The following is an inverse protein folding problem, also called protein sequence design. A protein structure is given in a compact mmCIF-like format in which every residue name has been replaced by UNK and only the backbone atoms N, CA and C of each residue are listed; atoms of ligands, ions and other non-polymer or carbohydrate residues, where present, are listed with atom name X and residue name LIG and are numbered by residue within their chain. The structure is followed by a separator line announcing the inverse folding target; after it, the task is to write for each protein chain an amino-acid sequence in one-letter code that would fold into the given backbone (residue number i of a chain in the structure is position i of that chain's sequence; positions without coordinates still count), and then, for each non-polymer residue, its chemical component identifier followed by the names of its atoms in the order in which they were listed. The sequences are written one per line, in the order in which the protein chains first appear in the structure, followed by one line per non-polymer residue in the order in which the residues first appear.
data_IF_924168215440
#
_entry.id   IF_924168215440
#
_cell.length_a   1.000
_cell.length_b   1.000
_cell.length_c   1.000
_cell.angle_alpha   90.00
_cell.angle_beta   90.00
_cell.angle_gamma   90.00
#
_symmetry.space_group_name_H-M   'P 1'
#
loop_
_entity.id
_entity.type
_entity.pdbx_description
1 polymer ?
#
# COMPACT_ATOMS: atom_id res chain seq x y z
N UNK A 1 12.02 -34.32 -17.63
CA UNK A 1 11.71 -33.71 -16.07
C UNK A 1 12.43 -32.25 -15.86
N UNK A 2 14.09 -32.53 -15.87
CA UNK A 2 15.46 -31.44 -15.66
C UNK A 2 14.68 -30.41 -16.89
N UNK A 3 15.15 -30.81 -17.84
CA UNK A 3 14.86 -29.31 -18.80
C UNK A 3 13.78 -28.48 -18.73
N UNK A 4 12.72 -29.34 -18.28
CA UNK A 4 10.84 -28.11 -18.09
C UNK A 4 11.44 -27.69 -16.80
N UNK A 5 11.50 -27.97 -16.23
CA UNK A 5 11.36 -27.43 -14.27
C UNK A 5 12.92 -26.64 -14.71
N UNK A 6 14.07 -26.39 -15.24
CA UNK A 6 15.08 -25.41 -15.64
C UNK A 6 14.34 -24.20 -16.65
N UNK A 7 13.86 -24.63 -17.74
CA UNK A 7 13.12 -23.59 -18.27
C UNK A 7 11.71 -23.07 -17.18
N UNK A 8 11.46 -23.67 -16.69
CA UNK A 8 10.39 -22.83 -15.71
C UNK A 8 10.96 -22.05 -14.76
N UNK A 9 12.14 -22.53 -14.01
CA UNK A 9 13.10 -21.61 -12.93
C UNK A 9 13.31 -20.52 -13.59
N UNK A 10 13.93 -20.43 -14.93
CA UNK A 10 14.76 -19.61 -16.06
C UNK A 10 13.43 -18.65 -15.86
N UNK A 11 12.45 -18.59 -16.90
CA UNK A 11 11.07 -17.96 -16.61
C UNK A 11 10.62 -17.41 -15.32
N UNK A 12 10.41 -17.75 -14.01
CA UNK A 12 10.20 -17.52 -12.92
C UNK A 12 11.16 -16.14 -12.98
N UNK A 13 12.41 -16.63 -12.84
CA UNK A 13 13.97 -15.28 -12.61
C UNK A 13 13.46 -14.47 -13.28
N UNK A 14 12.91 -14.65 -14.39
CA UNK A 14 12.43 -13.53 -15.78
C UNK A 14 11.51 -12.77 -15.25
N UNK A 15 9.93 -13.50 -14.72
CA UNK A 15 9.08 -12.55 -14.11
C UNK A 15 9.79 -12.10 -12.75
N UNK A 16 10.08 -12.15 -11.85
CA UNK A 16 11.06 -11.96 -10.58
C UNK A 16 11.27 -10.69 -11.34
N UNK A 17 12.59 -11.03 -11.85
CA UNK A 17 13.46 -9.73 -12.05
C UNK A 17 12.24 -8.79 -13.10
N UNK A 18 11.42 -8.76 -14.03
CA UNK A 18 10.40 -8.12 -14.98
C UNK A 18 9.52 -7.25 -14.00
N UNK A 19 8.91 -7.95 -12.96
CA UNK A 19 8.27 -7.81 -11.98
C UNK A 19 8.47 -6.27 -11.26
N UNK A 20 9.90 -5.87 -10.97
CA UNK A 20 10.53 -4.93 -10.44
C UNK A 20 9.93 -3.32 -11.24
N UNK A 21 9.92 -3.49 -12.76
CA UNK A 21 9.88 -2.40 -13.15
C UNK A 21 8.36 -1.48 -12.96
N UNK A 22 7.36 -2.61 -12.30
CA UNK A 22 5.96 -2.01 -11.94
C UNK A 22 6.10 -1.48 -10.53
N UNK A 23 7.03 -1.16 -9.78
CA UNK A 23 7.24 -0.38 -8.71
C UNK A 23 6.46 -1.23 -7.70
N UNK A 24 5.88 -0.33 -6.95
CA UNK A 24 5.10 -0.86 -5.66
C UNK A 24 3.96 -2.27 -5.84
N UNK A 25 3.60 -2.38 -7.19
CA UNK A 25 3.06 -3.24 -7.76
C UNK A 25 3.37 -4.36 -8.06
N UNK A 26 4.80 -4.18 -8.44
CA UNK A 26 5.67 -5.48 -8.54
C UNK A 26 5.97 -6.43 -6.99
N UNK A 27 6.97 -5.12 -6.27
CA UNK A 27 7.70 -5.60 -5.16
C UNK A 27 7.20 -4.33 -4.11
N UNK A 28 6.99 -4.29 -2.80
CA UNK A 28 6.67 -3.20 -2.07
C UNK A 28 8.05 -2.61 -1.84
N UNK A 29 9.56 -3.79 -1.45
CA UNK A 29 10.44 -3.10 -1.69
C UNK A 29 11.66 -3.43 -2.71
N UNK A 30 12.13 -2.85 -3.68
CA UNK A 30 12.78 -3.11 -5.17
C UNK A 30 13.79 -3.80 -4.36
N UNK A 31 13.98 -5.05 -4.28
CA UNK A 31 14.91 -5.98 -4.08
C UNK A 31 15.76 -6.62 -5.05
N UNK A 32 17.26 -6.55 -5.14
CA UNK A 32 18.34 -6.61 -5.91
C UNK A 32 18.08 -8.34 -5.83
N UNK A 33 17.49 -9.14 -7.45
CA UNK A 33 17.60 -10.53 -7.16
C UNK A 33 18.99 -10.39 -8.56
N UNK A 34 19.57 -11.43 -8.50
CA UNK A 34 20.68 -11.57 -8.87
C UNK A 34 21.12 -13.02 -9.86
N UNK A 35 22.07 -13.37 -10.81
CA UNK A 35 22.44 -14.43 -11.88
C UNK A 35 22.71 -15.56 -10.51
N UNK A 36 23.20 -15.16 -9.29
CA UNK A 36 23.80 -15.76 -8.47
C UNK A 36 22.20 -16.98 -7.84
N UNK A 37 21.35 -16.15 -7.40
CA UNK A 37 20.30 -16.91 -6.71
C UNK A 37 19.46 -17.89 -8.13
N UNK A 38 20.03 -17.36 -9.20
CA UNK A 38 19.33 -18.20 -9.89
C UNK A 38 20.31 -19.84 -10.69
N UNK A 39 21.67 -19.77 -10.84
CA UNK A 39 22.63 -20.31 -10.84
C UNK A 39 22.56 -21.38 -9.38
N UNK A 40 22.37 -20.62 -8.10
CA UNK A 40 22.30 -21.67 -7.27
C UNK A 40 20.92 -22.85 -6.82
N UNK A 41 19.87 -22.54 -7.65
CA UNK A 41 18.59 -22.61 -7.59
C UNK A 41 18.63 -23.93 -9.09
N UNK A 42 18.97 -23.64 -9.61
CA UNK A 42 19.17 -24.31 -10.88
C UNK A 42 20.54 -25.58 -10.45
N UNK A 43 21.67 -25.52 -9.85
CA UNK A 43 22.23 -26.30 -9.05
C UNK A 43 21.43 -27.25 -8.27
N UNK A 44 20.99 -26.80 -6.81
CA UNK A 44 20.05 -27.60 -6.54
C UNK A 44 18.63 -28.53 -7.27
N UNK A 45 17.90 -27.53 -8.32
CA UNK A 45 17.62 -28.99 -8.74
C UNK A 45 18.06 -29.23 -9.87
N UNK A 46 19.23 -29.77 -10.24
CA UNK A 46 19.66 -30.86 -10.77
C UNK A 46 19.87 -31.48 -10.14
N UNK A 47 20.66 -31.22 -8.54
CA UNK A 47 21.11 -31.85 -7.27
C UNK A 47 19.99 -32.99 -6.87
N UNK A 48 18.83 -32.39 -6.23
CA UNK A 48 17.44 -32.77 -6.28
C UNK A 48 16.94 -33.95 -7.25
N UNK A 49 16.92 -33.67 -8.21
CA UNK A 49 16.18 -34.67 -9.19
C UNK A 49 16.67 -35.86 -9.83
N UNK A 50 18.57 -35.81 -9.85
CA UNK A 50 19.35 -37.46 -9.39
C UNK A 50 19.21 -38.05 -8.18
N UNK A 51 19.40 -36.90 -7.32
CA UNK A 51 19.76 -37.85 -5.82
C UNK A 51 18.58 -38.16 -5.32
N UNK A 52 16.95 -38.08 -5.41
CA UNK A 52 16.06 -38.31 -5.04
C UNK A 52 14.98 -39.45 -5.90
N UNK A 53 14.65 -40.49 -5.75
CA UNK A 53 13.68 -40.93 -6.36
C UNK A 53 12.02 -40.48 -6.70
N UNK A 54 12.06 -40.31 -5.50
CA UNK A 54 10.43 -39.11 -5.41
C UNK A 54 10.56 -37.68 -5.61
N UNK A 55 9.28 -37.01 -6.29
CA UNK A 55 9.39 -36.02 -6.76
C UNK A 55 9.55 -34.53 -5.89
N UNK A 56 10.75 -33.84 -5.74
CA UNK A 56 11.21 -33.05 -4.82
C UNK A 56 10.86 -31.95 -4.66
N UNK A 57 9.57 -31.73 -5.34
CA UNK A 57 9.06 -30.24 -5.72
C UNK A 57 9.22 -29.69 -4.21
N UNK A 58 8.52 -29.88 -3.58
CA UNK A 58 8.33 -29.20 -2.28
C UNK A 58 9.73 -28.67 -1.56
N UNK A 59 10.52 -29.88 -1.51
CA UNK A 59 12.03 -29.16 -1.10
C UNK A 59 12.24 -28.10 -2.52
N UNK A 60 12.57 -28.64 -3.44
CA UNK A 60 12.67 -26.95 -4.42
C UNK A 60 12.31 -26.54 -4.28
N UNK A 61 10.59 -26.07 -4.20
CA UNK A 61 10.03 -24.91 -4.13
C UNK A 61 10.53 -23.83 -2.54
N UNK A 62 10.62 -25.05 -1.41
CA UNK A 62 11.24 -24.03 -0.15
C UNK A 62 12.34 -23.36 -0.65
N UNK A 63 13.49 -24.43 -1.21
CA UNK A 63 14.63 -23.51 -1.25
C UNK A 63 15.08 -22.36 -2.25
N UNK A 64 13.96 -22.83 -3.27
CA UNK A 64 13.84 -21.47 -3.87
C UNK A 64 13.58 -20.37 -3.52
N UNK A 65 11.83 -20.21 -3.33
CA UNK A 65 11.76 -19.65 -2.40
C UNK A 65 11.24 -18.90 -1.36
N UNK A 66 12.24 -19.80 -0.88
CA UNK A 66 12.08 -19.28 1.33
C UNK A 66 14.06 -18.85 0.99
N UNK A 67 14.73 -20.07 0.81
CA UNK A 67 15.88 -19.45 0.73
C UNK A 67 16.30 -18.54 -0.28
N UNK A 68 16.44 -19.39 -1.44
CA UNK A 68 17.79 -18.09 -2.08
C UNK A 68 17.19 -17.43 -2.50
N UNK A 69 15.61 -17.24 -2.76
CA UNK A 69 15.03 -15.76 -4.10
C UNK A 69 14.49 -15.18 -2.15
N UNK A 70 14.22 -15.85 -1.46
CA UNK A 70 13.20 -15.63 -0.37
C UNK A 70 14.59 -14.94 0.56
N UNK A 71 15.35 -15.62 0.48
CA UNK A 71 16.62 -15.06 1.88
C UNK A 71 16.98 -13.29 1.67
N UNK A 72 16.37 -12.89 0.44
CA UNK A 72 16.53 -11.51 0.06
C UNK A 72 15.58 -10.92 0.44
N UNK A 73 14.31 -11.17 0.53
CA UNK A 73 13.13 -10.76 0.56
C UNK A 73 12.77 -10.51 1.77
N UNK A 74 12.71 -9.41 2.57
CA UNK A 74 12.66 -8.73 3.96
C UNK A 74 10.78 -8.59 4.11
N UNK A 75 10.00 -8.14 3.64
CA UNK A 75 9.15 -7.78 3.64
C UNK A 75 7.86 -9.46 3.93
N UNK A 76 7.41 -9.74 4.54
CA UNK A 76 6.45 -10.60 4.71
C UNK A 76 5.56 -10.88 4.27
N UNK A 77 4.75 -9.91 3.07
CA UNK A 77 3.62 -9.94 2.02
C UNK A 77 4.84 -10.33 0.80
N UNK A 78 5.55 -9.31 0.71
CA UNK A 78 6.57 -9.86 -0.65
C UNK A 78 7.27 -11.45 -0.31
N UNK A 79 7.80 -11.79 0.94
CA UNK A 79 8.09 -13.47 0.73
C UNK A 79 6.74 -14.33 0.34
N UNK A 80 5.55 -13.68 1.02
CA UNK A 80 3.97 -14.27 0.75
C UNK A 80 4.28 -14.22 -1.33
N UNK A 81 4.49 -13.01 -2.09
CA UNK A 81 4.43 -13.26 -3.73
C UNK A 81 4.96 -14.34 -3.73
N UNK A 82 6.57 -14.04 -3.87
CA UNK A 82 7.37 -14.86 -4.66
C UNK A 82 7.04 -16.38 -3.98
N UNK A 83 6.63 -16.67 -2.94
CA UNK A 83 6.66 -18.50 -3.17
C UNK A 83 5.22 -18.27 -4.11
N UNK A 84 4.09 -17.61 -3.96
CA UNK A 84 3.12 -17.82 -4.52
C UNK A 84 3.22 -17.52 -5.78
N UNK A 85 4.07 -16.89 -6.98
CA UNK A 85 4.38 -16.89 -8.15
C UNK A 85 5.42 -17.89 -7.91
N UNK A 86 6.21 -18.59 -7.98
CA UNK A 86 7.24 -19.85 -7.52
C UNK A 86 6.37 -21.14 -8.22
N UNK A 87 5.05 -21.28 -7.13
CA UNK A 87 4.39 -22.51 -7.22
C UNK A 87 3.79 -22.49 -9.07
N UNK A 88 3.27 -21.59 -9.35
CA UNK A 88 3.12 -21.56 -10.90
C UNK A 88 3.90 -21.94 -11.64
N UNK A 89 5.23 -22.31 -11.34
CA UNK A 89 6.25 -22.57 -11.99
C UNK A 89 7.52 -23.83 -11.59
N UNK A 90 6.87 -24.38 -10.48
CA UNK A 90 7.54 -25.57 -9.79
C UNK A 90 6.08 -26.39 -9.42
N UNK A 91 5.65 -27.03 -10.12
CA UNK A 91 4.47 -28.21 -9.95
C UNK A 91 4.70 -29.35 -10.94
N UNK A 92 3.72 -30.53 -10.46
CA UNK A 92 3.56 -31.54 -11.14
C UNK A 92 2.95 -31.09 -12.46
N UNK A 93 2.27 -30.20 -13.03
CA UNK A 93 1.46 -30.09 -14.05
C UNK A 93 2.54 -29.32 -15.08
N UNK A 94 3.70 -28.62 -15.00
CA UNK A 94 4.46 -28.44 -15.84
C UNK A 94 5.33 -29.73 -16.10
N UNK A 95 5.67 -30.59 -15.36
CA UNK A 95 6.05 -31.54 -16.23
C UNK A 95 5.51 -32.66 -17.37
N UNK A 96 4.00 -32.87 -16.17
CA UNK A 96 2.72 -33.69 -17.21
C UNK A 96 2.04 -33.50 -17.73
N UNK A 97 1.93 -31.96 -18.16
CA UNK A 97 1.25 -31.14 -19.17
C UNK A 97 1.91 -30.97 -20.17
N UNK A 98 1.91 -31.05 -21.79
CA UNK A 98 2.88 -30.68 -22.47
C UNK A 98 2.27 -29.62 -23.37
N UNK A 99 1.00 -29.04 -22.76
CA UNK A 99 0.06 -27.67 -22.84
C UNK A 99 0.15 -26.77 -21.77
N UNK A 100 0.75 -27.11 -20.82
CA UNK A 100 1.10 -26.04 -19.89
C UNK A 100 1.47 -24.59 -20.27
N UNK A 101 0.63 -23.66 -20.02
CA UNK A 101 0.82 -22.29 -19.82
C UNK A 101 1.19 -21.74 -18.71
N UNK A 102 2.35 -21.13 -18.72
CA UNK A 102 2.21 -19.74 -17.78
C UNK A 102 1.99 -18.99 -17.27
N UNK A 103 0.96 -18.15 -18.04
CA UNK A 103 -0.01 -17.47 -17.99
C UNK A 103 -1.00 -17.24 -18.92
N UNK A 104 -2.46 -16.86 -18.74
CA UNK A 104 -3.15 -16.35 -19.58
C UNK A 104 -3.39 -15.44 -21.27
N UNK A 105 -2.19 -14.62 -21.14
CA UNK A 105 -1.59 -13.53 -22.11
C UNK A 105 -1.91 -14.61 -23.12
N UNK A 106 -1.34 -16.19 -23.62
CA UNK A 106 -1.37 -16.74 -24.58
C UNK A 106 -0.50 -17.87 -24.24
N UNK A 107 -0.81 -18.84 -25.43
CA UNK A 107 0.01 -20.73 -25.16
C UNK A 107 1.48 -20.31 -26.06
N UNK A 108 1.53 -18.92 -26.23
CA UNK A 108 3.37 -18.52 -26.28
C UNK A 108 4.00 -18.36 -25.23
N UNK A 109 3.55 -18.45 -24.02
CA UNK A 109 4.34 -18.52 -22.67
C UNK A 109 4.16 -19.95 -22.13
N UNK A 110 4.03 -20.77 -22.77
CA UNK A 110 3.77 -22.03 -22.39
C UNK A 110 5.35 -22.85 -22.14
N UNK A 111 5.57 -24.25 -22.42
CA UNK A 111 6.77 -25.21 -22.90
C UNK A 111 6.91 -25.46 -24.07
N UNK A 112 7.74 -25.38 -24.52
CA UNK A 112 8.15 -25.79 -26.42
C UNK A 112 7.70 -27.85 -26.21
N UNK A 113 7.14 -28.25 -27.31
CA UNK A 113 6.80 -29.32 -26.65
C UNK A 113 8.01 -30.46 -26.93
N UNK A 114 9.09 -30.00 -27.64
CA UNK A 114 10.06 -30.53 -27.90
C UNK A 114 11.40 -30.48 -27.12
N UNK A 115 12.00 -31.23 -25.91
CA UNK A 115 13.04 -30.61 -24.63
C UNK A 115 14.57 -30.67 -25.16
N UNK A 116 14.61 -30.57 -26.64
CA UNK A 116 16.37 -29.95 -27.17
C UNK A 116 16.43 -28.88 -26.48
N UNK A 117 17.44 -28.03 -27.00
CA UNK A 117 18.13 -26.69 -26.21
C UNK A 117 18.12 -26.00 -27.67
N UNK A 118 18.46 -26.53 -28.61
CA UNK A 118 17.76 -25.41 -29.99
C UNK A 118 16.51 -25.34 -29.98
N UNK A 119 15.67 -25.98 -29.96
CA UNK A 119 13.58 -25.82 -29.36
C UNK A 119 13.46 -25.08 -28.52
N UNK A 120 14.48 -25.14 -26.84
CA UNK A 120 14.09 -23.77 -26.24
C UNK A 120 14.29 -22.51 -26.43
N UNK A 121 15.55 -22.45 -27.14
CA UNK A 121 16.12 -21.11 -27.64
C UNK A 121 15.01 -20.11 -28.56
N UNK A 122 14.82 -21.20 -29.80
CA UNK A 122 13.64 -21.18 -30.79
C UNK A 122 12.37 -20.08 -30.34
N UNK A 123 12.40 -21.22 -29.09
CA UNK A 123 10.92 -20.70 -28.74
C UNK A 123 11.00 -19.32 -27.58
N UNK A 124 12.20 -19.03 -27.43
CA UNK A 124 12.46 -17.47 -26.38
C UNK A 124 12.21 -16.90 -27.80
N UNK A 125 13.78 -17.08 -29.22
CA UNK A 125 13.35 -15.97 -30.21
C UNK A 125 12.00 -15.55 -30.64
N UNK A 126 10.64 -16.76 -30.14
CA UNK A 126 9.83 -16.27 -30.86
C UNK A 126 8.77 -15.95 -29.91
N UNK A 127 8.87 -15.26 -28.79
CA UNK A 127 8.31 -14.99 -27.66
C UNK A 127 7.97 -12.98 -28.33
N UNK A 128 7.25 -12.09 -27.87
CA UNK A 128 6.89 -10.52 -28.34
C UNK A 128 7.98 -10.06 -27.51
N UNK A 129 8.33 -8.87 -28.37
CA UNK A 129 9.79 -7.80 -27.77
C UNK A 129 8.67 -7.22 -26.32
N UNK A 130 7.08 -7.27 -26.75
CA UNK A 130 6.56 -5.92 -25.65
C UNK A 130 5.88 -7.17 -24.69
N UNK A 131 5.63 -7.47 -23.75
CA UNK A 131 5.05 -8.46 -22.94
C UNK A 131 3.87 -8.09 -22.16
N UNK A 132 2.90 -8.06 -21.99
CA UNK A 132 1.33 -7.77 -21.17
C UNK A 132 1.98 -7.69 -19.65
N UNK A 133 1.28 -7.13 -18.82
CA UNK A 133 1.16 -7.35 -17.20
C UNK A 133 1.01 -8.72 -16.74
N UNK A 134 -0.07 -9.33 -17.54
CA UNK A 134 -0.68 -10.38 -16.92
C UNK A 134 0.72 -12.00 -17.31
N UNK A 135 1.43 -11.29 -17.92
CA UNK A 135 2.57 -12.18 -17.75
C UNK A 135 3.47 -12.38 -16.38
N UNK A 136 3.09 -11.29 -15.75
CA UNK A 136 4.00 -10.78 -14.41
C UNK A 136 2.93 -11.86 -13.55
N UNK A 137 1.49 -11.85 -13.84
CA UNK A 137 0.40 -12.02 -12.61
C UNK A 137 -0.38 -10.82 -12.04
N UNK A 138 0.15 -9.32 -13.34
CA UNK A 138 -0.65 -8.48 -13.02
C UNK A 138 -2.09 -8.77 -14.01
N UNK A 139 -2.28 -7.33 -13.16
CA UNK A 139 -3.86 -6.84 -14.36
C UNK A 139 -3.18 -6.13 -14.96
N UNK A 140 -3.86 -5.74 -16.94
CA UNK A 140 -3.26 -4.58 -18.10
C UNK A 140 -3.04 -3.36 -17.30
N UNK A 141 -3.85 -3.07 -16.36
CA UNK A 141 -3.82 -1.72 -15.85
C UNK A 141 -2.56 -1.66 -14.88
N UNK A 142 -1.97 -2.11 -14.87
CA UNK A 142 -0.62 -2.33 -14.07
C UNK A 142 0.59 -1.37 -15.43
N UNK A 143 0.17 -1.98 -16.41
CA UNK A 143 1.34 -1.04 -17.18
C UNK A 143 1.15 0.34 -17.45
N UNK A 144 -0.28 0.85 -17.13
CA UNK A 144 -0.55 2.03 -17.49
C UNK A 144 -0.01 2.72 -15.91
N UNK A 145 0.00 1.79 -14.95
CA UNK A 145 0.89 2.80 -13.83
C UNK A 145 2.29 2.91 -13.92
N UNK A 146 3.37 1.94 -14.33
CA UNK A 146 4.30 2.03 -14.83
C UNK A 146 4.33 3.07 -15.63
N UNK A 147 4.01 2.88 -16.70
CA UNK A 147 4.01 4.58 -18.00
C UNK A 147 3.62 5.45 -17.46
N UNK A 148 2.91 5.64 -16.15
CA UNK A 148 2.54 7.08 -15.68
C UNK A 148 3.95 7.01 -14.93
N UNK A 149 4.42 6.32 -13.84
CA UNK A 149 5.62 6.48 -12.55
C UNK A 149 6.87 6.92 -13.84
N UNK A 150 6.89 6.51 -14.89
CA UNK A 150 8.03 6.84 -15.87
C UNK A 150 8.09 8.40 -16.16
N UNK A 151 6.89 8.56 -17.06
CA UNK A 151 6.36 9.29 -17.32
C UNK A 151 7.02 11.27 -16.37
N UNK A 152 6.14 10.63 -14.74
CA UNK A 152 6.75 11.97 -13.84
C UNK A 152 8.12 11.72 -13.48
N UNK A 153 8.75 10.32 -13.18
CA UNK A 153 10.51 10.66 -13.35
C UNK A 153 10.63 11.22 -14.20
N UNK A 154 10.80 11.18 -15.86
CA UNK A 154 11.01 12.42 -16.77
C UNK A 154 10.75 13.33 -16.38
N UNK A 155 9.85 14.29 -16.27
CA UNK A 155 8.86 15.34 -15.72
C UNK A 155 9.81 15.95 -14.74
N UNK A 156 10.26 15.43 -13.47
CA UNK A 156 10.84 15.65 -12.41
C UNK A 156 12.37 15.82 -12.97
N UNK A 157 12.62 14.79 -13.78
CA UNK A 157 14.67 14.92 -14.19
C UNK A 157 14.57 16.28 -14.84
N UNK A 158 13.25 16.79 -15.90
CA UNK A 158 13.95 17.94 -16.70
C UNK A 158 13.89 19.18 -15.75
N UNK A 159 12.55 18.91 -14.74
CA UNK A 159 12.35 20.08 -13.60
C UNK A 159 13.66 20.51 -12.87
N UNK A 160 14.62 19.09 -12.84
CA UNK A 160 15.95 19.55 -12.21
C UNK A 160 16.53 20.37 -13.15
N UNK A 161 16.92 19.67 -14.09
CA UNK A 161 17.76 20.32 -15.48
C UNK A 161 17.43 21.65 -15.63
N UNK A 162 16.44 21.85 -15.29
CA UNK A 162 16.46 23.63 -15.74
C UNK A 162 16.66 24.52 -15.18
N UNK A 163 17.40 24.14 -13.80
CA UNK A 163 17.57 24.64 -12.70
C UNK A 163 16.36 25.07 -11.85
N UNK A 164 17.04 24.66 -10.58
CA UNK A 164 16.03 25.50 -9.17
C UNK A 164 16.40 27.08 -10.23
N UNK A 165 16.11 27.63 -11.14
CA UNK A 165 16.39 28.88 -11.61
C UNK A 165 15.97 29.96 -10.69
N UNK A 166 16.90 30.95 -10.18
CA UNK A 166 16.67 31.47 -8.88
C UNK A 166 15.46 33.27 -10.19
N UNK A 167 14.61 32.69 -9.80
CA UNK A 167 13.28 33.24 -9.90
C UNK A 167 12.86 34.44 -8.86
N UNK A 168 14.63 35.05 -8.95
CA UNK A 168 14.34 36.39 -7.97
C UNK A 168 13.64 37.53 -8.73
N UNK A 169 12.03 37.73 -9.31
CA UNK A 169 11.48 38.47 -9.68
C UNK A 169 10.49 39.13 -8.60
N UNK A 170 9.91 40.13 -8.29
CA UNK A 170 8.42 40.59 -7.93
C UNK A 170 7.38 39.85 -8.08
N UNK A 171 7.08 38.93 -9.26
CA UNK A 171 5.82 38.53 -9.82
C UNK A 171 5.81 37.07 -9.01
N UNK A 172 7.22 36.28 -8.65
CA UNK A 172 7.04 34.87 -7.47
C UNK A 172 6.91 34.94 -6.56
N UNK A 173 7.67 36.53 -5.21
CA UNK A 173 7.31 36.92 -4.35
C UNK A 173 5.35 36.69 -4.12
N UNK A 174 4.90 37.98 -5.48
CA UNK A 174 2.84 37.82 -5.85
C UNK A 174 2.45 36.64 -5.49
N UNK A 175 2.81 35.81 -6.28
CA UNK A 175 2.52 34.25 -6.11
C UNK A 175 2.38 33.55 -5.02
N UNK A 176 3.72 33.35 -4.28
CA UNK A 176 3.63 32.73 -2.96
C UNK A 176 2.86 33.66 -2.18
N UNK A 177 2.87 34.90 -1.99
CA UNK A 177 1.71 35.26 -1.10
C UNK A 177 0.25 35.13 -1.46
N UNK A 178 0.20 35.22 -2.71
CA UNK A 178 -1.37 34.56 -3.05
C UNK A 178 -1.48 33.31 -2.53
N UNK A 179 -0.91 32.00 -2.91
CA UNK A 179 -1.06 30.76 -2.41
C UNK A 179 -0.38 30.49 -1.02
N UNK A 180 0.36 31.24 -0.30
CA UNK A 180 0.06 31.06 1.24
C UNK A 180 -1.10 31.58 1.89
N UNK A 181 -1.68 32.79 1.86
CA UNK A 181 -2.75 33.36 1.96
C UNK A 181 -4.26 32.50 1.82
N UNK A 182 -3.94 31.86 0.63
CA UNK A 182 -5.35 30.84 0.27
C UNK A 182 -5.19 29.94 0.96
N UNK A 183 -4.25 29.42 0.98
CA UNK A 183 -3.72 28.17 2.29
C UNK A 183 -3.93 28.17 3.25
N UNK A 184 -3.30 29.76 4.14
CA UNK A 184 -3.67 30.39 5.58
C UNK A 184 -5.00 30.40 6.06
N UNK A 185 -5.68 31.20 4.49
CA UNK A 185 -7.06 31.46 5.11
C UNK A 185 -8.34 30.05 4.88
N UNK A 186 -7.70 28.83 4.47
CA UNK A 186 -8.83 27.62 4.57
C UNK A 186 -8.03 26.28 5.33
N UNK A 187 -7.21 27.03 6.20
CA UNK A 187 -6.86 26.05 7.71
C UNK A 187 -7.43 26.87 8.61
N UNK A 188 -8.40 25.67 9.40
CA UNK A 188 -9.25 26.21 10.43
C UNK A 188 -8.47 26.53 11.75
N UNK A 189 -8.77 26.90 13.38
CA UNK A 189 -8.73 27.28 14.04
C UNK A 189 -7.66 25.73 15.01
N UNK A 190 -6.87 26.38 16.08
CA UNK A 190 -5.90 25.05 16.67
C UNK A 190 -7.27 24.71 17.65
N UNK A 191 -7.21 23.18 17.66
CA UNK A 191 -7.69 22.60 18.74
C UNK A 191 -7.62 23.49 20.05
N UNK A 192 -8.72 23.14 21.00
CA UNK A 192 -8.43 23.38 22.15
C UNK A 192 -8.24 22.23 22.99
N UNK A 193 -6.95 22.28 23.54
CA UNK A 193 -6.89 20.51 24.23
C UNK A 193 -7.51 20.63 25.34
N UNK A 194 -7.07 21.34 26.28
CA UNK A 194 -7.86 21.44 27.23
C UNK A 194 -9.41 21.28 27.41
N UNK A 195 -10.26 21.70 26.80
CA UNK A 195 -11.64 22.03 26.70
C UNK A 195 -11.79 20.23 25.94
N UNK A 196 -11.03 19.62 25.21
CA UNK A 196 -11.15 18.13 24.74
C UNK A 196 -10.83 17.06 25.83
N UNK A 197 -9.73 17.81 26.57
CA UNK A 197 -9.46 16.64 27.85
C UNK A 197 -10.60 16.64 28.80
N UNK A 198 -11.70 18.03 28.65
CA UNK A 198 -12.27 17.98 29.82
C UNK A 198 -13.71 17.58 29.17
N UNK A 199 -13.98 18.02 28.12
CA UNK A 199 -15.09 16.74 27.55
C UNK A 199 -15.07 15.16 27.17
N UNK A 200 -13.73 15.08 27.25
CA UNK A 200 -13.41 13.38 26.94
C UNK A 200 -12.44 13.41 27.65
N UNK A 201 -12.63 13.01 28.92
CA UNK A 201 -11.88 12.27 30.41
C UNK A 201 -11.32 11.03 29.39
N UNK A 202 -10.25 10.70 30.36
CA UNK A 202 -9.51 9.64 30.12
C UNK A 202 -10.42 8.19 31.02
N UNK A 203 -11.32 8.00 30.50
CA UNK A 203 -12.23 6.60 31.10
C UNK A 203 -11.90 4.86 30.04
N UNK A 204 -11.95 5.11 31.54
CA UNK A 204 -11.75 3.10 31.43
C UNK A 204 -13.26 2.02 30.79
N UNK A 205 -14.29 2.71 30.72
CA UNK A 205 -14.96 1.98 29.85
C UNK A 205 -14.92 2.95 28.12
N UNK A 206 -14.15 4.14 27.74
CA UNK A 206 -14.27 4.21 26.41
C UNK A 206 -12.90 4.94 26.37
N UNK A 207 -12.00 4.14 25.72
CA UNK A 207 -10.71 4.34 25.06
C UNK A 207 -10.63 5.01 23.73
N UNK A 208 -11.76 5.16 23.22
CA UNK A 208 -11.47 6.20 21.82
C UNK A 208 -11.46 8.17 22.23
N UNK A 209 -12.06 7.77 23.79
CA UNK A 209 -11.61 9.76 24.70
C UNK A 209 -10.10 9.77 24.08
N UNK A 210 -9.42 9.07 24.70
CA UNK A 210 -7.95 8.73 24.63
C UNK A 210 -7.69 9.17 23.59
N UNK A 211 -7.71 8.27 22.26
CA UNK A 211 -7.38 8.37 21.01
C UNK A 211 -8.05 9.62 20.12
N UNK A 212 -9.32 10.11 20.25
CA UNK A 212 -9.80 11.56 19.74
C UNK A 212 -7.88 12.56 20.46
N UNK A 213 -7.96 12.88 21.87
CA UNK A 213 -8.09 13.68 22.05
C UNK A 213 -6.19 13.96 21.66
N UNK A 214 -5.34 12.45 21.50
CA UNK A 214 -4.45 12.10 20.85
C UNK A 214 -3.91 12.64 19.39
N UNK A 215 -5.00 12.17 18.73
CA UNK A 215 -5.17 12.74 17.61
C UNK A 215 -5.21 14.22 17.19
N UNK A 216 -6.01 14.83 17.74
CA UNK A 216 -6.18 16.53 18.02
C UNK A 216 -5.15 16.92 17.90
N UNK A 217 -4.15 16.06 19.04
CA UNK A 217 -3.00 17.25 19.44
C UNK A 217 -1.82 16.84 18.17
N UNK A 218 -1.87 15.73 17.60
CA UNK A 218 -1.01 15.52 16.42
C UNK A 218 -1.35 16.36 15.19
N UNK A 219 -2.61 16.85 15.39
CA UNK A 219 -3.55 17.58 14.01
C UNK A 219 -2.72 18.99 14.75
N UNK A 220 -2.87 19.29 15.94
CA UNK A 220 -2.65 20.30 16.35
C UNK A 220 -0.70 21.07 15.90
N UNK A 221 -0.09 20.05 16.21
CA UNK A 221 1.49 20.78 15.96
C UNK A 221 1.62 20.57 14.56
N UNK A 222 1.05 19.95 13.36
CA UNK A 222 1.23 19.71 12.21
C UNK A 222 0.66 21.70 11.81
N UNK A 223 -0.75 21.51 11.88
CA UNK A 223 -1.44 23.21 11.76
C UNK A 223 -1.08 24.00 12.36
N UNK A 224 -0.04 24.21 13.34
CA UNK A 224 0.97 24.88 13.78
C UNK A 224 2.31 25.37 13.58
N UNK A 225 2.60 24.12 12.69
CA UNK A 225 3.63 24.12 11.53
C UNK A 225 3.46 25.00 10.45
N UNK A 226 2.37 25.25 9.86
CA UNK A 226 1.72 25.02 8.52
C UNK A 226 1.13 26.59 8.92
N UNK A 227 0.62 26.92 9.16
CA UNK A 227 0.36 28.13 10.07
C UNK A 227 1.77 29.14 10.20
N UNK A 228 2.55 28.93 11.23
CA UNK A 228 3.69 29.35 11.10
C UNK A 228 4.42 29.64 9.69
N UNK A 229 5.09 28.62 9.22
CA UNK A 229 6.01 28.92 7.93
C UNK A 229 5.41 29.61 7.37
N UNK A 230 3.41 29.99 6.61
CA UNK A 230 3.53 29.95 5.81
C UNK A 230 3.57 31.55 6.27
N UNK A 231 2.84 32.42 7.47
CA UNK A 231 3.76 33.61 7.90
C UNK A 231 4.25 34.05 8.26
N UNK A 232 5.63 33.55 8.35
CA UNK A 232 7.10 33.27 7.83
C UNK A 232 7.59 33.82 6.79
N UNK A 233 6.90 33.25 5.60
CA UNK A 233 7.17 33.20 4.39
C UNK A 233 6.62 34.61 3.93
N UNK A 234 5.28 35.02 3.84
CA UNK A 234 5.01 35.88 3.88
C UNK A 234 5.80 37.43 4.19
N UNK A 235 6.49 37.14 5.92
CA UNK A 235 7.07 38.25 6.69
C UNK A 235 8.59 38.40 6.39
N UNK A 236 8.81 37.48 5.54
CA UNK A 236 10.50 36.94 5.09
C UNK A 236 10.20 38.38 3.40
N UNK A 237 9.35 37.81 2.57
CA UNK A 237 8.79 38.77 1.46
C UNK A 237 8.59 40.07 1.50
N UNK A 238 7.92 40.83 2.82
CA UNK A 238 7.63 41.52 3.42
C UNK A 238 9.46 42.61 4.14
N UNK A 239 10.31 41.58 3.90
CA UNK A 239 11.63 42.44 4.22
C UNK A 239 11.46 42.44 6.18
N UNK A 240 10.30 41.85 6.50
CA UNK A 240 10.05 41.73 8.38
C UNK A 240 10.93 40.34 8.79
N UNK A 241 11.30 39.46 7.71
CA UNK A 241 11.79 38.43 8.74
C UNK A 241 13.33 37.98 7.67
N UNK A 242 14.10 37.25 8.34
CA UNK A 242 15.58 37.07 7.69
C UNK A 242 15.15 35.66 6.90
N UNK A 243 15.16 35.58 5.75
CA UNK A 243 14.92 34.41 4.36
C UNK A 243 15.93 33.34 4.67
N UNK A 244 15.60 32.72 5.47
CA UNK A 244 16.55 31.56 5.78
C UNK A 244 16.52 30.66 4.83
N UNK A 245 17.32 29.63 4.37
CA UNK A 245 17.47 28.27 3.93
C UNK A 245 16.15 27.28 3.84
N UNK A 246 15.97 27.30 4.97
CA UNK A 246 14.35 26.14 5.73
C UNK A 246 13.27 27.10 4.24
N UNK A 247 13.04 28.27 4.77
CA UNK A 247 12.02 29.38 3.67
C UNK A 247 12.34 29.33 2.17
N UNK A 248 13.62 29.55 2.22
CA UNK A 248 13.79 29.27 0.38
C UNK A 248 13.42 27.95 0.05
N UNK A 249 13.40 26.67 0.68
CA UNK A 249 12.88 25.34 0.60
C UNK A 249 12.03 25.37 0.46
N UNK A 250 11.13 25.70 1.62
CA UNK A 250 9.38 25.77 1.44
C UNK A 250 8.70 26.66 0.59
N UNK A 251 9.74 28.01 0.16
CA UNK A 251 9.13 28.52 -0.63
C UNK A 251 8.49 27.68 -2.28
N UNK A 252 10.62 27.46 -2.79
CA UNK A 252 10.56 26.76 -3.66
C UNK A 252 9.13 25.56 -4.14
N UNK A 253 9.12 24.89 -2.92
CA UNK A 253 8.08 23.66 -2.88
C UNK A 253 6.31 23.93 -2.84
N UNK A 254 5.99 24.98 -2.46
CA UNK A 254 4.87 25.63 -2.33
C UNK A 254 4.56 25.65 -4.13
N UNK A 255 5.66 26.53 -4.77
CA UNK A 255 5.65 26.89 -6.46
C UNK A 255 5.78 26.16 -7.02
N UNK A 256 6.11 24.82 -6.59
CA UNK A 256 6.33 23.51 -7.28
C UNK A 256 4.69 22.58 -7.06
N UNK A 257 4.19 22.90 -6.28
CA UNK A 257 3.20 22.03 -5.93
C UNK A 257 3.02 21.47 -4.83
N UNK A 258 4.15 21.37 -4.41
CA UNK A 258 4.58 20.15 -3.66
C UNK A 258 4.84 19.90 -2.13
N UNK A 259 4.66 19.35 -1.42
CA UNK A 259 4.66 18.98 0.34
C UNK A 259 5.68 19.63 0.54
N UNK A 260 5.72 20.62 1.29
CA UNK A 260 7.23 21.43 2.06
C UNK A 260 7.91 19.70 2.91
N UNK A 261 9.13 19.95 3.37
CA UNK A 261 9.93 18.68 3.46
C UNK A 261 9.73 19.21 5.06
N UNK A 262 9.32 20.36 5.52
CA UNK A 262 9.45 20.89 7.07
C UNK A 262 7.65 20.53 7.27
N UNK A 263 6.79 20.25 6.66
CA UNK A 263 5.88 19.33 6.87
C UNK A 263 5.51 18.06 7.02
N UNK A 264 6.10 17.61 6.27
CA UNK A 264 6.35 16.25 5.84
C UNK A 264 6.72 15.43 6.97
N UNK A 265 7.62 15.70 7.50
CA UNK A 265 8.84 15.03 8.78
C UNK A 265 7.47 15.43 10.04
N UNK A 266 6.70 16.36 10.39
CA UNK A 266 5.13 16.12 11.11
C UNK A 266 4.07 16.05 10.69
N UNK A 267 4.08 14.86 9.65
CA UNK A 267 2.61 15.11 8.70
C UNK A 267 2.53 13.26 8.85
N UNK A 268 1.48 12.64 8.58
CA UNK A 268 0.90 11.99 8.04
C UNK A 268 1.73 11.51 6.56
N UNK A 269 2.24 10.41 6.45
CA UNK A 269 2.17 10.20 5.06
C UNK A 269 1.14 10.36 3.69
N UNK A 270 1.62 10.98 2.97
CA UNK A 270 1.04 11.46 1.86
C UNK A 270 1.20 11.06 0.54
N UNK A 271 1.17 11.24 -0.60
CA UNK A 271 1.70 11.17 -2.06
C UNK A 271 0.98 12.76 -2.70
N UNK A 272 -0.22 13.23 -2.00
CA UNK A 272 -1.35 14.07 -3.35
C UNK A 272 0.01 15.28 -3.19
N UNK A 273 -0.88 16.24 -4.12
CA UNK A 273 -0.05 17.24 -4.73
C UNK A 273 -0.50 18.34 -3.87
N UNK A 274 0.28 19.55 -3.35
CA UNK A 274 -0.27 20.06 -2.31
C UNK A 274 -1.83 20.52 -2.46
N UNK A 275 -1.91 20.90 -3.20
CA UNK A 275 -4.04 21.27 -2.80
C UNK A 275 -4.64 19.99 -2.44
N UNK A 276 -4.33 18.83 -2.83
CA UNK A 276 -5.13 18.13 -2.74
C UNK A 276 -4.87 17.45 -1.27
N UNK A 277 -3.70 17.74 -0.89
CA UNK A 277 -3.16 17.10 0.47
C UNK A 277 -3.71 18.32 1.59
N UNK A 278 -3.83 19.95 1.62
CA UNK A 278 -4.43 21.38 1.80
C UNK A 278 -5.91 20.34 1.78
N UNK A 279 -6.57 19.75 1.39
CA UNK A 279 -8.13 19.97 0.80
C UNK A 279 -8.00 18.40 1.91
N UNK A 280 -7.43 17.75 1.34
CA UNK A 280 -7.23 16.63 2.39
C UNK A 280 -7.16 16.32 4.02
N UNK A 281 -6.28 17.62 4.85
CA UNK A 281 -6.12 17.60 5.57
C UNK A 281 -6.92 18.89 6.68
N UNK A 282 -7.77 19.47 5.65
CA UNK A 282 -8.94 20.31 6.07
C UNK A 282 -10.18 19.39 6.43
N UNK A 283 -9.96 18.37 5.63
CA UNK A 283 -11.31 17.19 5.33
C UNK A 283 -11.22 16.31 7.03
N UNK A 284 -10.32 16.25 7.54
CA UNK A 284 -9.31 15.51 8.73
C UNK A 284 -9.91 16.19 9.51
N UNK A 285 -9.66 17.55 10.01
CA UNK A 285 -9.53 18.36 10.77
C UNK A 285 -11.06 18.46 10.99
N UNK A 286 -12.18 18.54 10.40
CA UNK A 286 -13.41 18.75 10.29
C UNK A 286 -14.04 17.69 10.61
N UNK A 287 -13.47 16.21 10.76
CA UNK A 287 -13.44 15.30 11.03
C UNK A 287 -13.39 14.77 12.68
N UNK A 288 -12.51 15.61 12.51
CA UNK A 288 -12.09 15.30 14.13
C UNK A 288 -12.90 16.27 15.24
N UNK A 289 -13.25 17.70 14.32
CA UNK A 289 -13.93 18.86 15.14
C UNK A 289 -15.08 18.69 15.01
N UNK A 290 -16.41 17.74 14.07
CA UNK A 290 -17.26 16.89 14.00
C UNK A 290 -17.31 16.15 15.22
N UNK A 291 -16.69 15.32 15.54
CA UNK A 291 -16.14 14.17 16.72
C UNK A 291 -16.50 15.20 18.05
N UNK A 292 -15.86 16.26 17.99
CA UNK A 292 -15.34 16.86 19.33
C UNK A 292 -17.04 17.75 19.68
N UNK A 293 -17.42 18.10 19.02
CA UNK A 293 -18.86 19.22 18.85
C UNK A 293 -20.09 17.99 19.43
N UNK A 294 -20.24 17.06 18.42
CA UNK A 294 -21.53 16.24 18.47
C UNK A 294 -21.30 14.44 18.87
N UNK A 295 -19.96 14.35 19.28
CA UNK A 295 -19.80 13.08 20.52
C UNK A 295 -19.22 11.88 19.31
N UNK A 296 -19.47 11.48 19.65
CA UNK A 296 -18.87 9.70 19.27
C UNK A 296 -19.45 9.06 17.83
N UNK A 297 -18.65 9.49 16.62
CA UNK A 297 -19.54 9.11 15.08
C UNK A 297 -19.80 7.42 15.00
N UNK A 298 -20.94 7.12 14.38
CA UNK A 298 -21.41 5.58 14.18
C UNK A 298 -20.18 5.26 13.13
N UNK A 299 -19.69 5.43 12.20
CA UNK A 299 -18.64 5.49 11.69
C UNK A 299 -17.76 6.19 11.27
N UNK A 300 -16.37 5.68 10.86
CA UNK A 300 -15.16 5.89 11.30
C UNK A 300 -14.32 6.13 10.06
N UNK A 301 -13.82 7.34 9.94
CA UNK A 301 -13.29 7.38 8.70
C UNK A 301 -11.22 7.00 9.18
N UNK A 302 -11.20 5.53 8.32
CA UNK A 302 -9.98 4.96 9.18
C UNK A 302 -9.16 5.90 8.54
N UNK A 303 -9.03 6.16 7.37
CA UNK A 303 -7.68 6.80 6.63
C UNK A 303 -8.27 8.17 6.77
N UNK A 304 -8.44 8.52 7.66
CA UNK A 304 -8.38 10.29 7.99
C UNK A 304 -7.62 10.41 9.39
N UNK A 305 -7.23 9.53 10.25
CA UNK A 305 -6.28 9.23 11.54
C UNK A 305 -5.07 9.42 11.00
N UNK A 306 -4.23 9.93 11.50
CA UNK A 306 -2.77 10.34 11.66
C UNK A 306 -2.29 9.15 11.98
N UNK A 307 -2.73 8.03 13.29
CA UNK A 307 -2.07 7.20 13.58
C UNK A 307 -3.61 6.02 13.87
N UNK A 308 -3.72 5.59 12.83
CA UNK A 308 -4.82 4.52 12.44
C UNK A 308 -4.65 2.90 13.77
N UNK A 309 -3.36 2.96 14.13
CA UNK A 309 -2.76 1.69 15.18
C UNK A 309 -3.47 2.25 16.42
N UNK A 310 -3.71 3.62 17.22
CA UNK A 310 -3.94 3.78 18.27
C UNK A 310 -5.28 3.70 17.99
N UNK A 311 -6.46 4.22 17.37
CA UNK A 311 -7.44 3.83 16.50
C UNK A 311 -8.48 1.96 17.29
N UNK A 312 -7.11 1.48 15.90
CA UNK A 312 -7.35 0.33 16.18
C UNK A 312 -7.39 -0.53 17.67
N UNK A 313 -6.37 -0.19 18.43
CA UNK A 313 -6.11 -0.72 19.68
C UNK A 313 -7.38 -0.37 20.45
N UNK A 314 -7.58 0.96 20.31
CA UNK A 314 -8.88 2.14 21.60
C UNK A 314 -10.15 0.81 20.92
N UNK A 315 -10.16 0.03 19.75
CA UNK A 315 -11.17 -0.48 19.18
C UNK A 315 -11.19 -1.79 19.68
N UNK A 316 -10.08 -2.35 20.02
CA UNK A 316 -10.16 -3.49 20.74
C UNK A 316 -10.04 -3.75 22.51
N UNK A 317 -9.53 -2.38 23.09
CA UNK A 317 -9.72 -1.89 24.37
C UNK A 317 -10.85 -2.19 24.93
N UNK A 318 -11.75 -1.13 24.02
CA UNK A 318 -13.65 -1.64 24.67
C UNK A 318 -13.90 -2.65 24.89
N UNK A 319 -13.78 -3.36 23.45
CA UNK A 319 -14.28 -4.80 23.71
C UNK A 319 -14.01 -5.74 24.27
N UNK A 320 -12.13 -5.81 24.98
CA UNK A 320 -11.21 -6.67 25.73
C UNK A 320 -11.93 -5.76 27.40
N UNK A 321 -12.19 -4.77 27.34
CA UNK A 321 -12.72 -4.07 29.14
C UNK A 321 -14.70 -4.62 29.05
N UNK A 322 -15.67 -4.44 27.98
CA UNK A 322 -16.66 -4.82 27.77
C UNK A 322 -17.00 -6.68 28.29
N UNK A 323 -15.98 -7.08 27.67
CA UNK A 323 -15.71 -8.57 28.04
C UNK A 323 -15.15 -9.56 29.17
N UNK A 324 -14.15 -8.38 29.83
CA UNK A 324 -13.20 -9.00 30.09
C UNK A 324 -12.30 -10.04 29.72
N UNK A 325 -12.22 -9.62 28.76
CA UNK A 325 -10.89 -10.40 28.01
C UNK A 325 -9.71 -9.87 27.58
N UNK A 326 -8.31 -10.48 27.73
CA UNK A 326 -7.11 -9.95 27.71
C UNK A 326 -7.12 -9.55 25.91
N UNK A 327 -6.37 -8.44 26.11
CA UNK A 327 -6.44 -7.64 24.39
C UNK A 327 -5.41 -8.59 23.47
N UNK A 328 -4.40 -8.86 24.11
CA UNK A 328 -3.11 -10.22 23.27
C UNK A 328 -4.26 -11.29 22.43
N UNK A 329 -5.31 -11.96 23.33
CA UNK A 329 -6.49 -12.90 22.63
C UNK A 329 -7.24 -12.27 21.73
N UNK A 330 -7.46 -11.12 21.49
CA UNK A 330 -8.41 -10.43 20.29
C UNK A 330 -7.50 -9.97 19.12
N UNK A 331 -8.06 -10.91 17.88
CA UNK A 331 -7.89 -10.05 16.91
C UNK A 331 -9.40 -9.65 15.86
N UNK A 332 -9.11 -9.05 14.81
CA UNK A 332 -10.65 -8.53 13.88
C UNK A 332 -10.85 -9.42 13.14
N UNK A 333 -12.46 -9.42 12.91
CA UNK A 333 -12.94 -10.33 11.55
C UNK A 333 -13.54 -8.94 10.92
N UNK A 334 -13.53 -9.10 9.55
CA UNK A 334 -14.07 -8.34 8.84
C UNK A 334 -15.61 -8.36 7.86
N UNK A 335 -16.38 -7.49 8.00
CA UNK A 335 -17.79 -7.91 6.74
C UNK A 335 -17.63 -6.69 6.56
N UNK A 336 -17.97 -6.42 4.67
CA UNK A 336 -18.13 -5.71 4.44
C UNK A 336 -19.49 -5.55 3.73
N UNK A 337 -20.05 -4.70 4.48
CA UNK A 337 -21.67 -4.31 4.25
C UNK A 337 -22.17 -3.55 3.21
N UNK A 338 -23.28 -3.95 2.50
CA UNK A 338 -24.33 -3.84 1.96
C UNK A 338 -24.42 -2.27 1.74
N UNK A 339 -24.99 -1.52 2.97
CA UNK A 339 -25.54 -0.43 3.24
C UNK A 339 -24.47 0.67 3.70
N UNK A 340 -24.66 1.95 2.87
CA UNK A 340 -23.62 3.15 2.99
C UNK A 340 -24.01 3.71 3.68
N UNK A 341 -24.78 3.92 4.65
CA UNK A 341 -24.80 4.77 5.80
C UNK A 341 -25.82 3.76 6.89
N UNK A 342 -25.29 4.36 7.82
CA UNK A 342 -25.68 3.46 9.16
C UNK A 342 -26.31 4.75 10.47
N UNK A 343 -27.21 4.32 10.95
CA UNK A 343 -28.58 5.09 11.85
C UNK A 343 -27.43 4.63 12.91
N UNK A 344 -26.90 3.66 13.16
CA UNK A 344 -26.40 3.30 14.96
C UNK A 344 -25.08 2.63 14.86
N UNK A 345 -24.14 2.43 15.82
CA UNK A 345 -23.23 2.32 16.15
C UNK A 345 -23.59 0.52 16.10
N UNK A 346 -22.54 -0.19 16.11
CA UNK A 346 -22.63 -1.71 15.81
C UNK A 346 -22.68 -1.96 17.12
N UNK A 347 -23.52 -2.82 18.03
CA UNK A 347 -23.06 -3.73 19.35
C UNK A 347 -21.64 -3.76 19.55
N UNK A 348 -20.52 -4.51 19.02
CA UNK A 348 -19.71 -4.61 19.00
C UNK A 348 -18.97 -4.25 17.75
N UNK A 349 -17.48 -3.78 18.51
CA UNK A 349 -16.39 -3.34 17.41
C UNK A 349 -17.02 -2.19 16.51
N UNK A 350 -16.14 -1.73 15.30
CA UNK A 350 -16.35 -0.37 14.63
C UNK A 350 -16.69 -0.58 13.01
N UNK A 351 -17.85 0.50 12.61
CA UNK A 351 -17.78 0.90 11.12
C UNK A 351 -16.67 1.51 10.43
N UNK A 352 -16.04 1.28 9.80
CA UNK A 352 -14.67 2.14 8.90
C UNK A 352 -15.38 2.05 7.85
N UNK A 353 -14.80 3.65 7.00
CA UNK A 353 -14.78 3.86 5.48
C UNK A 353 -13.64 4.53 5.00
N UNK A 354 -13.83 4.81 3.98
CA UNK A 354 -12.48 5.38 3.29
C UNK A 354 -11.15 4.78 2.45
N UNK A 355 -11.54 3.55 2.42
CA UNK A 355 -10.30 2.88 1.96
C UNK A 355 -10.53 2.26 0.42
N UNK A 356 -9.65 2.34 -0.31
CA UNK A 356 -9.43 2.30 -1.57
C UNK A 356 -8.98 1.14 -2.00
N UNK A 357 -9.32 0.28 -3.03
CA UNK A 357 -8.87 -1.36 -3.52
C UNK A 357 -7.85 -1.08 -4.70
N UNK A 358 -6.64 -1.45 -4.46
CA UNK A 358 -5.77 -1.39 -5.77
C UNK A 358 -5.32 -2.72 -5.96
N UNK A 359 -5.27 -2.51 -7.73
CA UNK A 359 -5.30 -4.23 -8.24
C UNK A 359 -6.38 -4.60 -8.27
N UNK A 360 -7.28 -4.95 -7.78
CA UNK A 360 -9.20 -5.02 -7.88
C UNK A 360 -9.81 -4.60 -8.02
N UNK A 361 -11.18 -5.11 -7.90
CA UNK A 361 -12.59 -3.86 -7.49
C UNK A 361 -13.85 -4.77 -6.81
N UNK A 362 -13.91 -3.80 -5.82
CA UNK A 362 -15.59 -4.65 -5.01
C UNK A 362 -16.84 -4.83 -5.74
N UNK A 363 -17.27 -5.64 -6.14
CA UNK A 363 -18.57 -5.94 -6.35
C UNK A 363 -19.38 -5.81 -5.48
N UNK A 364 -20.36 -4.97 -5.68
CA UNK A 364 -21.12 -4.98 -4.54
C UNK A 364 -22.43 -5.47 -4.67
N UNK A 365 -22.93 -5.86 -5.77
CA UNK A 365 -23.52 -7.05 -5.52
C UNK A 365 -23.42 -8.63 -5.59
N UNK A 366 -22.17 -9.12 -5.57
CA UNK A 366 -21.62 -10.33 -5.48
C UNK A 366 -20.92 -10.46 -4.42
N UNK A 367 -21.02 -9.66 -3.58
CA UNK A 367 -19.75 -9.34 -2.49
C UNK A 367 -18.67 -10.20 -2.36
N UNK A 368 -18.17 -10.09 -3.76
CA UNK A 368 -16.90 -10.31 -4.01
C UNK A 368 -15.89 -9.38 -4.79
N UNK A 369 -14.40 -9.41 -4.54
CA UNK A 369 -13.24 -9.27 -5.43
C UNK A 369 -13.52 -9.83 -6.84
N UNK A 370 -13.10 -8.65 -7.62
CA UNK A 370 -12.99 -9.10 -8.86
C UNK A 370 -12.18 -8.38 -10.04
N UNK A 371 -12.24 -8.57 -10.83
CA UNK A 371 -11.07 -7.72 -11.74
C UNK A 371 -11.67 -6.51 -11.89
N UNK A 372 -10.33 -5.56 -12.17
CA UNK A 372 -10.51 -4.32 -12.36
C UNK A 372 -10.78 -4.00 -13.74
N UNK A 373 -11.80 -2.58 -13.99
CA UNK A 373 -12.14 -2.18 -15.09
C UNK A 373 -11.08 -1.78 -15.84
N UNK A 374 -10.97 -1.97 -17.15
CA UNK A 374 -9.79 -1.52 -17.96
C UNK A 374 -9.75 0.31 -17.93
N UNK A 375 -8.68 0.77 -18.09
CA UNK A 375 -8.53 2.34 -17.36
C UNK A 375 -8.84 2.87 -15.93
N UNK A 376 -9.59 1.75 -15.39
CA UNK A 376 -10.18 2.27 -13.62
C UNK A 376 -8.56 1.92 -13.13
N UNK A 377 -8.11 2.34 -12.21
CA UNK A 377 -7.12 1.99 -11.63
C UNK A 377 -7.42 1.41 -9.76
N UNK A 378 -7.89 2.19 -9.51
CA UNK A 378 -8.75 1.88 -8.51
C UNK A 378 -10.33 1.87 -8.06
N UNK A 379 -10.53 1.36 -7.21
CA UNK A 379 -12.79 1.04 -6.76
C UNK A 379 -12.42 1.70 -5.30
N UNK A 380 -13.71 2.40 -4.70
CA UNK A 380 -13.89 2.84 -3.16
C UNK A 380 -14.40 1.56 -2.62
N UNK A 381 -13.83 1.31 -1.25
CA UNK A 381 -14.91 0.33 -0.67
C UNK A 381 -15.84 0.98 0.06
N UNK A 382 -16.57 0.09 -0.30
CA UNK A 382 -18.16 -0.05 0.84
C UNK A 382 -17.54 0.23 2.56
N UNK A 383 -18.63 0.49 3.13
CA UNK A 383 -18.49 0.41 4.63
C UNK A 383 -18.09 -1.18 5.06
N UNK A 384 -17.58 -1.10 6.13
CA UNK A 384 -17.10 -2.62 6.95
C UNK A 384 -16.79 -2.51 8.13
N UNK A 385 -17.60 -3.49 8.26
CA UNK A 385 -17.27 -3.66 10.04
C UNK A 385 -15.95 -4.49 10.59
N UNK A 386 -15.27 -3.96 11.53
CA UNK A 386 -14.31 -4.68 11.94
C UNK A 386 -14.60 -5.20 13.86
N UNK A 387 -15.13 -6.63 13.67
CA UNK A 387 -15.28 -6.83 15.07
C UNK A 387 -14.29 -7.86 15.45
N UNK A 388 -14.05 -7.59 16.75
CA UNK A 388 -13.02 -8.30 17.77
C UNK A 388 -13.58 -9.46 18.20
N UNK A 389 -12.84 -10.29 17.58
CA UNK A 389 -13.11 -12.10 18.07
C UNK A 389 -11.76 -12.32 18.78
N UNK A 390 -12.03 -13.16 19.48
CA UNK A 390 -11.01 -14.07 20.02
C UNK A 390 -10.04 -15.19 18.97
N UNK A 391 -9.09 -15.04 18.84
CA UNK A 391 -7.89 -15.42 18.03
C UNK A 391 -7.94 -16.89 17.86
N UNK A 392 -8.85 -17.59 18.99
CA UNK A 392 -9.09 -19.08 18.78
C UNK A 392 -9.98 -19.29 18.00
N UNK A 393 -11.18 -18.28 17.97
CA UNK A 393 -12.46 -18.43 17.12
C UNK A 393 -12.22 -17.75 15.46
N UNK A 394 -11.16 -17.10 15.16
CA UNK A 394 -10.28 -16.46 14.11
C UNK A 394 -10.29 -17.99 12.91
N UNK A 395 -11.78 -17.84 11.74
CA UNK A 395 -11.36 -18.33 10.68
C UNK A 395 -11.09 -17.69 9.48
N UNK A 396 -9.94 -17.69 8.89
CA UNK A 396 -9.72 -17.15 7.63
C UNK A 396 -10.28 -17.54 6.47
N UNK A 397 -10.61 -18.94 6.46
CA UNK A 397 -11.66 -19.47 5.60
C UNK A 397 -10.83 -19.48 4.25
N UNK A 398 -12.23 -19.53 3.07
CA UNK A 398 -11.35 -19.28 1.51
C UNK A 398 -11.04 -17.43 1.46
N UNK A 399 -11.52 -16.47 2.52
CA UNK A 399 -11.10 -15.27 2.28
C UNK A 399 -9.91 -15.14 1.72
N UNK A 400 -9.26 -13.92 0.83
CA UNK A 400 -8.17 -12.87 0.51
C UNK A 400 -7.69 -12.47 1.38
N UNK A 401 -6.65 -12.55 2.30
CA UNK A 401 -5.58 -11.78 3.35
C UNK A 401 -5.04 -10.82 2.70
N UNK A 402 -6.00 -9.35 2.34
CA UNK A 402 -5.70 -8.50 1.79
C UNK A 402 -5.08 -7.56 2.39
N UNK A 403 -3.66 -7.01 2.38
CA UNK A 403 -3.13 -6.04 3.04
C UNK A 403 -3.58 -4.76 3.11
N UNK A 404 -3.47 -3.81 4.00
CA UNK A 404 -4.13 -2.37 3.66
C UNK A 404 -2.45 -1.63 4.26
N UNK A 405 -2.71 -0.16 3.58
CA UNK A 405 -1.38 0.41 3.40
C UNK A 405 -1.91 2.19 3.81
N UNK A 406 -1.56 2.52 4.49
CA UNK A 406 -1.58 3.69 4.39
C UNK A 406 -1.19 5.15 2.92
N UNK A 407 -0.31 4.44 1.82
CA UNK A 407 0.17 5.13 0.62
C UNK A 407 0.04 4.28 -0.41
N UNK A 408 0.18 4.45 -1.57
CA UNK A 408 0.68 3.05 -2.62
C UNK A 408 1.77 3.02 -2.46
N UNK A 409 2.74 3.53 -1.96
CA UNK A 409 4.46 3.50 -1.93
C UNK A 409 4.69 1.63 -1.33
N UNK A 410 3.32 1.27 -0.01
CA UNK A 410 3.73 -0.12 -0.01
C UNK A 410 4.82 -0.16 1.19
N UNK A 411 5.51 0.82 1.34
CA UNK A 411 6.69 0.49 2.03
C UNK A 411 6.93 1.99 2.79
N UNK A 412 7.69 1.92 3.87
CA UNK A 412 8.22 2.68 4.61
C UNK A 412 9.32 2.40 5.74
N UNK A 413 9.58 2.86 7.11
CA UNK A 413 10.80 2.35 7.45
C UNK A 413 10.11 1.16 8.76
N UNK A 414 11.04 0.05 8.63
CA UNK A 414 10.77 -0.92 9.14
C UNK A 414 10.56 -0.72 10.77
N UNK A 415 9.29 -0.81 11.36
CA UNK A 415 9.90 -0.88 13.01
C UNK A 415 10.33 -1.95 13.16
N UNK A 416 10.64 -1.92 14.74
CA UNK A 416 10.99 -2.93 16.07
C UNK A 416 10.50 -4.34 15.72
N UNK A 417 9.35 -4.09 15.48
CA UNK A 417 8.43 -5.54 14.34
C UNK A 417 8.94 -6.21 13.21
N UNK A 418 9.48 -5.62 12.36
CA UNK A 418 9.73 -5.45 10.88
C UNK A 418 8.65 -5.37 10.13
N UNK A 419 7.57 -4.97 10.36
CA UNK A 419 6.87 -4.78 9.71
C UNK A 419 7.05 -2.55 9.54
N UNK A 420 6.26 -2.62 8.33
CA UNK A 420 6.71 -1.39 7.62
C UNK A 420 5.80 -0.18 7.67
N UNK A 421 6.34 0.99 8.65
CA UNK A 421 5.13 2.28 9.29
C UNK A 421 3.92 2.64 7.80
N UNK A 422 4.06 1.99 7.19
CA UNK A 422 3.42 1.92 5.64
C UNK A 422 2.23 1.26 6.01
N UNK A 423 2.58 0.08 6.39
CA UNK A 423 1.27 -1.06 6.89
C UNK A 423 0.73 -0.96 8.47
N UNK A 424 -0.80 -1.23 8.13
CA UNK A 424 -2.11 -0.72 9.06
C UNK A 424 -2.20 -2.47 9.56
N UNK A 425 -3.17 -3.09 8.87
CA UNK A 425 -2.95 -4.36 9.48
C UNK A 425 -3.83 -5.37 7.98
N UNK A 426 -3.99 -6.52 8.09
CA UNK A 426 -4.94 -7.45 7.15
C UNK A 426 -6.72 -7.71 7.08
N UNK A 427 -7.35 -6.96 5.50
CA UNK A 427 -8.10 -7.37 5.83
C UNK A 427 -9.01 -8.51 5.19
N UNK A 428 -9.67 -9.45 5.98
CA UNK A 428 -10.29 -10.27 4.85
C UNK A 428 -11.17 -10.14 3.75
N UNK A 429 -11.39 -10.30 2.55
CA UNK A 429 -12.05 -9.97 1.93
C UNK A 429 -12.46 -11.64 0.78
N UNK A 430 -14.01 -11.41 0.87
CA UNK A 430 -14.03 -12.71 0.43
C UNK A 430 -14.32 -12.47 -1.14
N UNK A 431 -13.88 -13.65 -1.70
CA UNK A 431 -13.62 -14.24 -3.24
C UNK A 431 -13.97 -15.14 -3.95
N UNK A 432 -14.19 -15.24 -5.01
CA UNK A 432 -14.25 -16.85 -5.83
C UNK A 432 -13.18 -17.22 -5.99
N UNK A 433 -12.09 -16.84 -6.86
CA UNK A 433 -10.96 -17.11 -7.21
C UNK A 433 -10.24 -17.48 -5.85
N UNK A 434 -9.26 -18.05 -6.27
CA UNK A 434 -8.07 -18.63 -5.58
C UNK A 434 -7.17 -17.55 -4.61
N UNK A 435 -7.09 -17.48 -3.37
CA UNK A 435 -6.20 -16.29 -2.81
C UNK A 435 -5.23 -16.02 -3.74
N UNK A 436 -4.31 -17.24 -3.87
CA UNK A 436 -3.07 -16.92 -5.36
C UNK A 436 -3.18 -16.15 -6.14
N UNK A 437 -4.75 -15.81 -6.52
CA UNK A 437 -5.16 -15.30 -7.92
C UNK A 437 -4.79 -13.36 -7.46
N UNK A 438 -4.97 -12.97 -6.27
CA UNK A 438 -5.07 -12.01 -5.60
C UNK A 438 -4.03 -11.17 -5.65
N UNK A 439 -3.00 -12.60 -4.55
CA UNK A 439 -1.61 -12.61 -4.06
C UNK A 439 -0.52 -11.86 -5.48
N UNK A 440 -0.54 -12.80 -6.98
CA UNK A 440 -0.08 -12.41 -7.53
C UNK A 440 -0.24 -11.22 -9.12
N UNK A 441 -1.88 -10.83 -8.28
CA UNK A 441 -2.36 -9.41 -8.96
C UNK A 441 -1.62 -8.09 -8.09
N UNK A 442 -0.87 -8.69 -6.76
CA UNK A 442 -0.58 -7.27 -5.77
C UNK A 442 -1.74 -6.41 -5.55
N UNK A 443 -2.96 -7.42 -4.97
CA UNK A 443 -4.20 -6.86 -4.29
C UNK A 443 -4.04 -5.82 -3.43
N UNK A 444 -4.28 -4.99 -3.25
CA UNK A 444 -3.87 -3.76 -1.38
C UNK A 444 -5.03 -3.40 -1.38
N UNK A 445 -4.92 -2.99 -0.01
CA UNK A 445 -6.06 -1.64 0.21
C UNK A 445 -5.10 -0.77 0.88
N UNK A 446 -5.97 0.43 0.20
CA UNK A 446 -4.86 1.68 0.68
C UNK A 446 -6.14 2.65 1.20
N UNK A 447 -5.52 3.34 2.37
CA UNK A 447 -6.06 4.22 3.26
C UNK A 447 -6.31 6.04 2.02
N UNK A 448 -4.92 6.04 0.98
CA UNK A 448 -5.50 7.27 0.53
C UNK A 448 -4.54 7.31 -1.18
N UNK A 449 -5.48 7.95 -1.95
CA UNK A 449 -4.78 7.54 -3.29
C UNK A 449 -3.70 8.78 -3.58
N UNK A 450 -3.26 8.90 -4.38
CA UNK A 450 -1.75 10.08 -5.25
C UNK A 450 -2.13 10.93 -5.91
#
# INVERSE_FOLDING_TARGET
MFSRLLYAIAFFHSVVQERRTFGALGWNIPYGFNESDFDISVQQLQMFINEYTNNPYEAISYLTGECNYGGRVTDDWDRRLIVTILADFINPKVVEDMNYSFSSAGTCYGLPRKNEYQHYIDHINALPQFHPPEVCGLHSNAGITRDLQSSNLLLNSIIKVEGEGSASGGETDHLLILVSGDILAKLPNIFDLEAAKRKFPVEYTESMNTVLVQEMERFNKLLMVMKKSLQDIQKAIQGLVIMTTDLEMLANSLLLGRIPASWEKVSYPSLKSLPNYVSDFVERLQFLQKWFDDGKPHSFWISGFFFTQAFLTGAKQNFARKYTIPIDQLTFDFEVLKFSEVIKPPSDGIYVYGMFTDGARWHRAQHSLVELQPKILYDVMPLMWLQPVLASDFDEGGRYKCPLYKTSERRGVLSTTGHSTNYVLPFLLNTRMPPSHWIKRSVALLCQLD
#
